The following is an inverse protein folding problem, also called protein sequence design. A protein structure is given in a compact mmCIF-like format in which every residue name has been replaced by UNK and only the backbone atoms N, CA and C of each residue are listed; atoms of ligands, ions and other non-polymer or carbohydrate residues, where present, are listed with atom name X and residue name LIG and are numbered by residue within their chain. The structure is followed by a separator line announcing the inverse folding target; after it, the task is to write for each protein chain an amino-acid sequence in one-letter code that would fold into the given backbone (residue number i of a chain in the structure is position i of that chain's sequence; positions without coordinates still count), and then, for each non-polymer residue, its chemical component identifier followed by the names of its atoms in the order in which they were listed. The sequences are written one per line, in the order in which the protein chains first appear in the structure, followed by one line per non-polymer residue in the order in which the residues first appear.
data_IF_362658615317
#
_entry.id   IF_362658615317
#
_cell.length_a   1.000
_cell.length_b   1.000
_cell.length_c   1.000
_cell.angle_alpha   90.00
_cell.angle_beta   90.00
_cell.angle_gamma   90.00
#
_symmetry.space_group_name_H-M   'P 1'
#
loop_
_entity.id
_entity.type
_entity.pdbx_description
1 polymer ?
#
# COMPACT_ATOMS: atom_id res chain seq x y z
N UNK A 1 12.60 19.51 3.81
CA UNK A 1 13.21 18.97 4.75
C UNK A 1 11.39 18.10 5.42
N UNK A 2 11.72 17.11 5.59
CA UNK A 2 11.07 16.10 6.26
C UNK A 2 10.58 16.29 8.06
N UNK A 3 9.02 16.87 8.24
CA UNK A 3 9.14 16.40 9.91
C UNK A 3 9.28 15.51 10.40
N UNK A 4 9.66 14.94 11.52
CA UNK A 4 10.22 14.29 12.49
C UNK A 4 8.80 13.34 12.31
N UNK A 5 9.19 11.75 12.47
CA UNK A 5 7.85 11.18 12.06
C UNK A 5 7.71 11.09 13.90
N UNK A 6 6.23 11.07 14.20
CA UNK A 6 5.52 11.37 14.89
C UNK A 6 5.72 9.21 15.69
N UNK A 7 6.36 8.90 16.26
CA UNK A 7 6.91 7.84 16.13
C UNK A 7 5.36 6.49 16.69
N UNK A 8 5.09 7.54 18.52
CA UNK A 8 3.95 6.80 18.53
C UNK A 8 2.67 6.54 17.58
N UNK A 9 2.46 7.77 16.60
CA UNK A 9 1.48 7.96 16.00
C UNK A 9 1.50 6.66 14.64
N UNK A 10 2.86 6.52 14.81
CA UNK A 10 3.23 5.73 13.04
C UNK A 10 3.00 4.40 13.70
N UNK A 11 3.66 3.93 14.56
CA UNK A 11 3.52 2.50 15.14
C UNK A 11 2.31 2.18 15.73
N UNK A 12 1.45 2.84 16.25
CA UNK A 12 0.07 2.61 16.78
C UNK A 12 -0.53 2.65 15.51
N UNK A 13 -0.36 2.79 14.23
CA UNK A 13 -1.05 2.60 13.32
C UNK A 13 -0.91 1.14 12.46
N UNK A 14 0.47 1.16 12.08
CA UNK A 14 0.93 -0.25 11.81
C UNK A 14 0.57 -1.37 12.58
N UNK A 15 0.48 -1.25 13.97
CA UNK A 15 -0.16 -2.14 15.47
C UNK A 15 -1.93 -2.96 14.68
N UNK A 16 -2.52 -1.52 14.77
CA UNK A 16 -3.52 -1.97 14.12
C UNK A 16 -3.65 -2.56 12.85
N UNK A 17 -3.02 -2.57 11.39
CA UNK A 17 -3.05 -2.77 10.61
C UNK A 17 -2.69 -4.40 9.76
N UNK A 18 -1.16 -4.30 10.89
CA UNK A 18 -0.72 -5.62 11.04
C UNK A 18 -0.71 -6.14 12.17
N UNK A 19 -1.86 -6.09 13.50
CA UNK A 19 -1.42 -6.97 14.41
C UNK A 19 -0.32 -7.66 14.93
N UNK A 20 0.88 -6.82 14.99
CA UNK A 20 2.26 -7.30 15.24
C UNK A 20 1.90 -7.77 16.73
N UNK A 21 2.17 -8.97 17.17
CA UNK A 21 2.32 -9.52 18.41
C UNK A 21 3.53 -8.98 19.73
N UNK A 22 4.19 -8.42 19.37
CA UNK A 22 5.51 -7.85 20.02
C UNK A 22 5.86 -6.42 19.18
N UNK A 23 6.35 -5.17 19.67
CA UNK A 23 6.73 -3.98 19.78
C UNK A 23 7.91 -4.17 18.58
N UNK A 24 7.72 -3.47 17.77
CA UNK A 24 8.67 -2.78 16.83
C UNK A 24 9.88 -2.68 17.50
N UNK A 25 11.01 -2.70 17.27
CA UNK A 25 12.41 -2.54 18.21
C UNK A 25 12.92 -1.33 17.35
N UNK A 26 12.78 0.01 18.34
CA UNK A 26 14.22 1.03 17.58
C UNK A 26 15.34 0.61 17.95
N UNK A 27 16.10 0.66 17.23
CA UNK A 27 17.88 0.45 17.08
C UNK A 27 18.58 0.96 16.71
N UNK A 28 19.35 1.77 17.89
CA UNK A 28 20.81 2.50 17.59
C UNK A 28 21.84 2.14 17.80
N UNK A 29 22.47 2.58 17.37
CA UNK A 29 24.40 2.32 17.26
C UNK A 29 24.86 3.77 18.18
N UNK A 30 25.43 3.87 19.10
CA UNK A 30 26.42 5.01 20.06
C UNK A 30 27.85 4.70 19.48
N UNK A 31 28.21 6.19 18.88
CA UNK A 31 29.84 6.47 19.14
C UNK A 31 30.51 6.30 20.44
N UNK A 32 29.45 6.85 20.93
CA UNK A 32 30.27 6.80 22.49
C UNK A 32 28.80 6.60 23.76
N UNK A 33 30.10 5.18 24.78
CA UNK A 33 28.91 4.88 25.61
C UNK A 33 28.46 5.66 26.60
N UNK A 34 28.78 6.28 26.75
CA UNK A 34 28.11 7.92 27.80
C UNK A 34 26.85 8.38 27.27
N UNK A 35 26.54 7.71 26.18
CA UNK A 35 25.09 8.18 25.33
C UNK A 35 24.11 7.16 26.11
N UNK A 36 24.55 6.15 26.21
CA UNK A 36 23.49 5.61 27.22
C UNK A 36 22.67 6.10 27.83
N UNK A 37 23.42 6.58 29.30
CA UNK A 37 22.78 7.68 30.14
C UNK A 37 22.09 8.42 30.21
N UNK A 38 22.04 9.01 28.86
CA UNK A 38 21.35 10.31 28.65
C UNK A 38 19.64 9.78 27.96
N UNK A 39 19.75 8.49 27.42
CA UNK A 39 18.55 8.04 26.91
C UNK A 39 17.38 7.25 28.16
N UNK A 40 16.35 8.48 28.41
CA UNK A 40 15.36 7.91 29.14
C UNK A 40 15.25 6.59 29.32
N UNK A 41 14.85 5.75 31.17
CA UNK A 41 14.45 4.58 31.37
C UNK A 41 15.49 3.41 30.39
N UNK A 42 16.32 3.95 30.49
CA UNK A 42 17.73 2.60 29.95
C UNK A 42 17.79 2.20 31.20
N UNK A 43 17.50 0.42 30.57
CA UNK A 43 17.97 -0.47 31.65
C UNK A 43 19.39 -0.97 30.99
N UNK A 44 20.34 -1.80 32.00
CA UNK A 44 21.34 -2.50 31.77
C UNK A 44 21.72 -3.68 31.82
N UNK A 45 21.76 -5.07 31.49
CA UNK A 45 22.04 -5.97 31.56
C UNK A 45 22.51 -6.51 33.03
N UNK A 46 22.05 -6.91 33.76
CA UNK A 46 22.81 -7.71 35.39
C UNK A 46 23.64 -8.67 35.28
N UNK A 47 23.48 -9.29 33.90
CA UNK A 47 24.73 -10.54 33.61
C UNK A 47 25.01 -10.16 32.03
N UNK A 48 25.81 -11.43 31.65
CA UNK A 48 26.26 -11.49 30.23
C UNK A 48 24.81 -12.00 29.28
N UNK A 49 24.48 -11.28 28.58
CA UNK A 49 23.55 -11.74 27.46
C UNK A 49 23.52 -11.91 26.27
N UNK A 50 23.20 -12.51 25.65
CA UNK A 50 23.27 -12.37 23.61
C UNK A 50 22.37 -11.42 23.20
N UNK A 51 22.39 -10.94 21.98
CA UNK A 51 22.05 -9.52 21.57
C UNK A 51 20.33 -9.94 21.35
N UNK A 52 20.42 -11.52 21.04
CA UNK A 52 18.59 -11.98 20.47
C UNK A 52 17.69 -11.51 21.75
N UNK A 53 18.44 -11.96 23.21
CA UNK A 53 18.04 -11.97 24.27
C UNK A 53 17.71 -10.14 24.97
N UNK A 54 18.45 -9.35 24.58
CA UNK A 54 18.20 -7.70 24.87
C UNK A 54 17.06 -7.09 23.46
N UNK A 55 17.05 -7.92 22.64
CA UNK A 55 16.35 -7.63 21.55
C UNK A 55 14.55 -8.41 22.34
N UNK A 56 14.35 -9.40 22.68
CA UNK A 56 13.51 -10.15 23.50
C UNK A 56 13.03 -9.27 24.41
N UNK A 57 14.22 -8.90 25.30
CA UNK A 57 13.63 -7.66 26.41
C UNK A 57 12.57 -6.37 26.05
N UNK A 58 13.27 -5.86 24.85
CA UNK A 58 12.96 -5.06 24.41
C UNK A 58 11.17 -5.22 23.74
N UNK A 59 11.00 -6.37 22.73
CA UNK A 59 10.26 -6.59 21.53
C UNK A 59 8.66 -7.23 22.81
N UNK A 60 8.93 -7.86 23.91
CA UNK A 60 7.90 -8.46 24.91
C UNK A 60 7.70 -8.28 26.17
N UNK A 61 8.77 -7.33 26.79
CA UNK A 61 8.53 -6.78 27.96
C UNK A 61 9.06 -5.69 27.88
N UNK A 62 8.73 -4.84 27.24
CA UNK A 62 8.50 -3.08 27.16
C UNK A 62 9.93 -2.46 27.97
N UNK A 63 11.35 -2.77 27.44
CA UNK A 63 12.29 -2.37 28.06
C UNK A 63 13.13 -1.83 26.96
N UNK A 64 13.54 -0.25 28.01
CA UNK A 64 15.28 0.37 26.98
C UNK A 64 16.20 -0.67 27.35
N UNK A 65 16.76 -1.01 26.64
CA UNK A 65 17.95 -1.67 27.05
C UNK A 65 19.31 -1.11 26.64
N UNK A 66 20.07 -1.03 26.67
CA UNK A 66 21.83 -0.62 26.12
C UNK A 66 22.91 -1.62 27.20
N UNK A 67 23.87 -1.95 25.71
CA UNK A 67 24.55 -2.93 25.84
C UNK A 67 26.08 -2.23 25.51
N UNK A 68 27.31 -2.32 25.95
CA UNK A 68 28.20 -2.08 25.74
C UNK A 68 29.07 -3.71 25.44
N UNK A 69 30.27 -3.87 25.00
CA UNK A 69 31.23 -5.09 24.66
C UNK A 69 30.76 -5.94 25.72
N UNK A 70 31.50 -5.53 27.37
CA UNK A 70 31.40 -6.27 28.70
C UNK A 70 29.63 -7.01 29.07
N UNK A 71 28.69 -6.30 28.34
CA UNK A 71 27.57 -6.92 28.32
C UNK A 71 27.60 -8.12 27.58
N UNK A 72 27.85 -8.30 26.30
CA UNK A 72 27.68 -10.06 25.85
C UNK A 72 28.24 -10.47 26.50
N UNK A 73 27.45 -11.97 26.33
CA UNK A 73 28.00 -13.47 26.50
C UNK A 73 28.90 -13.83 26.32
N UNK A 74 29.24 -13.50 24.61
CA UNK A 74 30.74 -14.30 23.50
C UNK A 74 30.53 -12.43 22.60
N UNK A 75 32.25 -12.73 22.31
CA UNK A 75 32.42 -12.05 21.07
C UNK A 75 31.84 -12.15 19.37
N UNK A 76 31.01 -13.23 19.40
CA UNK A 76 30.53 -13.65 18.36
C UNK A 76 28.95 -12.28 17.94
N UNK A 77 28.22 -12.00 19.13
CA UNK A 77 27.32 -11.35 18.70
C UNK A 77 27.81 -9.70 18.62
N UNK A 78 28.68 -9.00 19.79
CA UNK A 78 29.29 -7.81 19.25
C UNK A 78 29.96 -7.31 18.04
N UNK A 79 30.69 -8.88 17.74
CA UNK A 79 31.35 -8.72 16.20
C UNK A 79 30.38 -8.25 15.39
N UNK A 80 29.47 -8.65 15.36
CA UNK A 80 28.46 -8.38 14.29
C UNK A 80 27.90 -6.62 14.54
N UNK A 81 27.64 -5.95 15.43
CA UNK A 81 27.56 -4.73 15.40
C UNK A 81 28.92 -3.76 15.65
N UNK A 82 30.08 -4.26 15.22
CA UNK A 82 31.55 -3.77 15.02
C UNK A 82 32.19 -3.36 16.82
N UNK A 83 31.67 -4.00 17.76
CA UNK A 83 32.07 -3.67 18.95
C UNK A 83 33.33 -4.66 19.10
N UNK A 84 33.75 -5.24 18.72
CA UNK A 84 34.83 -6.07 18.57
C UNK A 84 35.25 -6.74 17.55
N UNK A 85 36.72 -7.44 17.54
CA UNK A 85 37.22 -8.55 16.08
C UNK A 85 36.53 -9.85 16.86
N UNK A 86 36.35 -10.84 15.78
CA UNK A 86 36.06 -12.40 16.21
C UNK A 86 37.40 -12.68 16.02
N UNK A 87 37.28 -13.65 17.55
CA UNK A 87 38.52 -14.23 17.96
C UNK A 87 39.00 -15.33 16.67
N UNK A 88 40.32 -15.63 16.68
CA UNK A 88 41.04 -16.39 16.22
C UNK A 88 40.84 -17.66 16.03
N UNK A 89 40.17 -18.02 17.13
CA UNK A 89 39.60 -19.42 16.58
C UNK A 89 37.81 -20.01 16.16
N UNK A 90 37.41 -18.38 15.90
CA UNK A 90 36.56 -18.34 14.89
C UNK A 90 37.43 -18.13 13.14
N UNK A 91 38.26 -17.00 13.24
CA UNK A 91 38.89 -16.89 12.13
C UNK A 91 39.27 -17.90 11.77
N UNK A 92 40.21 -19.12 12.08
CA UNK A 92 40.66 -20.15 11.73
C UNK A 92 39.47 -21.75 11.65
N UNK A 93 38.39 -21.36 11.45
CA UNK A 93 37.73 -22.14 11.75
C UNK A 93 36.80 -22.92 12.31
N UNK A 94 37.70 -23.09 13.93
CA UNK A 94 37.70 -24.09 14.81
C UNK A 94 35.92 -23.88 15.43
N UNK A 95 35.28 -22.94 15.69
CA UNK A 95 34.17 -22.29 16.35
C UNK A 95 33.47 -23.20 15.20
N UNK A 96 33.14 -22.83 14.17
CA UNK A 96 31.96 -23.59 13.42
C UNK A 96 32.25 -24.67 13.40
N UNK A 97 33.42 -25.27 12.68
CA UNK A 97 33.51 -27.17 12.40
C UNK A 97 33.28 -27.62 13.85
N UNK A 98 32.71 -27.11 15.04
CA UNK A 98 32.32 -28.14 15.74
C UNK A 98 30.85 -28.63 15.52
N UNK A 99 30.07 -27.24 15.37
CA UNK A 99 28.75 -27.66 14.67
C UNK A 99 28.05 -27.19 13.55
N UNK A 100 28.31 -26.49 12.76
CA UNK A 100 27.76 -25.98 11.84
C UNK A 100 27.92 -26.45 10.39
N UNK A 101 29.42 -26.88 10.56
CA UNK A 101 29.69 -27.29 9.16
C UNK A 101 31.07 -28.51 8.80
N UNK A 102 31.29 -29.20 8.23
CA UNK A 102 31.93 -30.24 8.30
C UNK A 102 33.56 -30.08 8.46
N UNK A 103 33.91 -29.08 7.82
CA UNK A 103 35.21 -29.02 8.02
C UNK A 103 35.83 -27.76 8.06
N UNK A 104 37.26 -27.47 9.03
CA UNK A 104 37.52 -26.34 9.26
C UNK A 104 37.45 -25.01 8.29
N UNK A 105 37.81 -25.65 6.72
CA UNK A 105 37.78 -24.70 5.83
C UNK A 105 36.37 -23.93 5.28
N UNK A 106 35.58 -24.73 5.40
CA UNK A 106 33.88 -24.32 5.41
C UNK A 106 33.89 -23.52 6.04
N UNK A 107 34.50 -23.50 7.45
CA UNK A 107 34.10 -22.76 8.70
C UNK A 107 34.72 -21.66 8.59
N UNK A 108 35.81 -21.32 8.23
CA UNK A 108 36.35 -20.22 7.28
C UNK A 108 35.65 -19.49 6.35
N UNK A 109 35.14 -19.81 5.60
CA UNK A 109 34.18 -19.17 4.43
C UNK A 109 32.89 -18.93 4.94
N UNK A 110 32.61 -19.77 5.51
CA UNK A 110 31.11 -19.61 6.48
C UNK A 110 31.14 -17.87 7.23
N UNK A 111 32.64 -18.03 8.45
CA UNK A 111 32.73 -16.88 8.76
C UNK A 111 32.65 -15.88 8.42
N UNK A 112 33.65 -15.86 7.15
CA UNK A 112 34.50 -14.43 6.28
C UNK A 112 33.28 -13.85 5.35
N UNK A 113 31.92 -14.85 5.06
CA UNK A 113 30.70 -14.69 4.27
C UNK A 113 29.68 -13.64 5.73
N UNK A 114 30.13 -13.62 6.55
CA UNK A 114 28.82 -13.25 7.72
C UNK A 114 29.15 -11.29 7.21
N UNK A 115 28.35 -10.55 7.25
CA UNK A 115 28.55 -9.35 7.48
C UNK A 115 28.76 -8.88 8.09
N UNK A 116 29.68 -7.77 8.60
CA UNK A 116 29.74 -7.10 10.05
C UNK A 116 29.87 -5.40 10.31
N UNK A 117 29.41 -4.73 10.76
CA UNK A 117 29.75 -3.41 11.06
C UNK A 117 31.37 -3.12 11.10
N UNK A 118 31.69 -1.98 10.62
CA UNK A 118 32.79 -1.65 10.12
C UNK A 118 33.37 -1.22 12.21
N UNK A 119 34.37 -1.86 12.86
CA UNK A 119 35.09 -1.49 13.74
C UNK A 119 35.30 0.13 14.04
N UNK A 120 35.70 0.55 15.37
CA UNK A 120 36.07 1.62 15.41
C UNK A 120 34.87 2.46 15.57
N UNK A 121 33.79 2.35 15.02
CA UNK A 121 33.13 3.76 15.03
C UNK A 121 32.26 3.57 15.80
N UNK A 122 31.84 2.10 16.92
CA UNK A 122 30.50 2.28 17.56
C UNK A 122 31.18 1.52 18.68
N UNK A 123 30.54 2.33 19.80
CA UNK A 123 31.05 1.88 21.98
C UNK A 123 30.27 1.41 22.33
N UNK A 124 28.97 1.16 21.81
CA UNK A 124 27.64 0.78 22.18
C UNK A 124 26.12 0.66 21.49
N UNK A 125 25.48 -0.08 22.11
CA UNK A 125 23.92 -0.01 21.20
C UNK A 125 22.98 0.46 22.13
N UNK A 126 21.64 0.74 21.91
CA UNK A 126 20.74 1.10 22.19
C UNK A 126 19.66 0.43 21.89
N UNK A 127 18.47 -0.12 22.53
CA UNK A 127 17.15 -1.16 21.53
C UNK A 127 16.29 -0.33 22.38
N UNK A 128 14.63 -0.20 22.23
CA UNK A 128 13.73 0.20 23.16
C UNK A 128 12.75 0.42 22.16
N UNK A 129 11.10 0.02 22.81
CA UNK A 129 10.11 -0.34 21.49
C UNK A 129 10.05 1.36 21.07
N UNK A 130 9.93 1.31 20.19
CA UNK A 130 9.97 2.59 19.12
C UNK A 130 7.92 3.19 19.61
N UNK A 131 6.94 3.08 19.68
CA UNK A 131 6.43 3.29 20.44
C UNK A 131 6.18 4.44 21.22
N UNK A 132 7.33 4.37 22.20
CA UNK A 132 7.88 5.53 23.44
C UNK A 132 8.38 6.59 22.95
N UNK A 133 9.08 6.62 21.81
CA UNK A 133 9.46 7.39 20.92
C UNK A 133 10.95 8.18 21.99
N UNK A 134 11.42 6.99 22.33
CA UNK A 134 12.64 7.06 23.41
C UNK A 134 14.21 7.58 22.94
N UNK A 135 14.61 7.38 21.38
CA UNK A 135 15.25 8.39 20.84
C UNK A 135 14.90 7.96 19.50
N UNK A 136 16.05 8.66 18.58
CA UNK A 136 15.82 8.77 17.24
C UNK A 136 16.90 7.42 16.35
N UNK A 137 16.09 6.40 15.94
CA UNK A 137 16.33 5.31 15.88
C UNK A 137 17.50 4.81 14.34
N UNK A 138 18.16 4.75 14.02
CA UNK A 138 19.10 4.34 12.69
C UNK A 138 18.06 3.17 11.86
N UNK A 139 17.62 2.25 12.62
CA UNK A 139 16.84 1.25 12.16
C UNK A 139 15.82 0.72 13.20
N UNK A 140 14.70 0.06 12.68
CA UNK A 140 13.71 -0.43 13.24
C UNK A 140 13.77 -1.96 12.88
N UNK A 141 13.51 -3.01 13.30
CA UNK A 141 12.91 -4.29 13.58
C UNK A 141 12.02 -4.89 14.10
N UNK A 142 11.43 -5.48 13.01
CA UNK A 142 9.86 -6.20 12.94
C UNK A 142 10.44 -7.27 13.12
N UNK A 143 8.96 -7.75 14.02
CA UNK A 143 9.23 -9.64 14.20
C UNK A 143 8.16 -10.01 13.45
N UNK A 144 7.29 -10.34 12.82
CA UNK A 144 6.28 -11.04 12.14
C UNK A 144 6.31 -11.97 11.71
N UNK A 145 4.78 -12.51 11.12
CA UNK A 145 4.69 -13.89 10.54
C UNK A 145 4.67 -13.47 8.97
N UNK A 146 4.43 -14.75 8.18
CA UNK A 146 4.62 -14.51 6.75
C UNK A 146 4.05 -13.75 5.92
N UNK A 147 2.57 -13.82 6.98
CA UNK A 147 1.46 -12.76 5.83
C UNK A 147 1.43 -11.64 6.20
N UNK A 148 2.22 -11.18 7.60
CA UNK A 148 2.38 -9.86 8.05
C UNK A 148 3.58 -9.39 7.23
N UNK A 149 4.36 -10.28 6.90
CA UNK A 149 5.92 -9.38 5.98
C UNK A 149 5.52 -9.36 4.64
N UNK A 150 4.71 -10.10 3.94
CA UNK A 150 4.13 -10.22 2.55
C UNK A 150 3.47 -8.63 2.74
N UNK A 151 2.63 -7.96 3.42
CA UNK A 151 2.21 -7.16 3.74
C UNK A 151 2.87 -6.22 3.63
N UNK A 152 4.09 -6.05 4.74
CA UNK A 152 4.98 -4.90 4.87
C UNK A 152 6.36 -4.75 3.67
N UNK A 153 6.40 -5.61 2.84
CA UNK A 153 7.06 -6.13 1.74
C UNK A 153 6.51 -5.17 0.88
N UNK A 154 5.31 -5.48 0.56
CA UNK A 154 4.53 -5.17 -0.71
C UNK A 154 3.99 -3.37 -0.30
N UNK A 155 4.31 -3.23 1.09
CA UNK A 155 3.89 -1.49 1.49
C UNK A 155 5.20 -0.36 0.64
N UNK A 156 6.76 -1.72 1.46
CA UNK A 156 7.73 -0.77 1.02
C UNK A 156 7.85 -1.10 -0.73
N UNK A 157 7.11 -1.36 -1.46
CA UNK A 157 7.97 -1.92 -2.97
C UNK A 157 6.30 -0.76 -3.62
N UNK A 158 5.56 -0.88 -2.97
CA UNK A 158 4.72 0.46 -3.30
C UNK A 158 4.86 1.47 -4.07
N UNK A 159 5.58 2.20 -3.64
CA UNK A 159 6.30 3.84 -4.30
C UNK A 159 7.93 3.39 -4.56
N UNK A 160 8.24 3.59 -5.59
CA UNK A 160 9.08 3.31 -5.82
C UNK A 160 9.87 1.58 -5.92
N UNK A 161 9.24 0.82 -6.75
CA UNK A 161 9.11 -0.34 -6.96
C UNK A 161 10.95 -1.05 -7.21
N UNK A 162 11.48 -2.04 -6.03
CA UNK A 162 12.71 -2.81 -6.22
C UNK A 162 12.22 -4.23 -5.30
N UNK A 163 12.98 -5.10 -6.30
CA UNK A 163 13.07 -6.49 -5.63
C UNK A 163 14.23 -6.45 -4.32
N UNK A 164 13.62 -6.66 -3.14
CA UNK A 164 14.11 -7.02 -1.93
C UNK A 164 14.78 -8.60 -1.91
N UNK A 165 16.18 -8.35 -1.31
CA UNK A 165 16.83 -9.02 -1.41
C UNK A 165 16.83 -10.32 0.23
N UNK A 166 16.24 -11.20 -0.21
CA UNK A 166 16.30 -12.06 1.24
C UNK A 166 17.47 -12.55 1.29
N UNK A 167 18.13 -12.24 2.39
CA UNK A 167 19.36 -13.12 3.04
C UNK A 167 19.15 -14.16 3.87
N UNK A 168 19.47 -15.21 4.02
CA UNK A 168 19.53 -16.73 4.45
C UNK A 168 20.60 -17.70 4.87
N UNK A 169 21.09 -17.58 6.56
CA UNK A 169 22.25 -17.88 7.21
C UNK A 169 21.18 -18.82 8.32
N UNK A 170 21.71 -19.98 8.70
CA UNK A 170 21.06 -20.81 9.42
C UNK A 170 21.69 -20.46 10.73
N UNK A 171 22.94 -19.46 10.70
CA UNK A 171 23.14 -18.52 12.27
C UNK A 171 24.11 -17.36 11.93
N UNK A 172 23.33 -16.62 12.83
CA UNK A 172 23.92 -15.36 12.73
C UNK A 172 22.63 -14.64 11.61
N UNK A 173 21.61 -14.38 11.92
CA UNK A 173 20.57 -13.61 11.45
C UNK A 173 20.36 -12.77 11.80
N UNK A 174 21.33 -12.24 13.20
CA UNK A 174 20.95 -10.74 13.60
C UNK A 174 22.13 -10.06 12.43
N UNK A 175 23.30 -10.47 11.67
CA UNK A 175 24.14 -9.75 10.69
C UNK A 175 23.27 -9.70 9.42
N UNK A 176 22.39 -10.53 9.02
CA UNK A 176 21.62 -10.50 7.53
C UNK A 176 20.80 -9.51 8.08
N UNK A 177 20.05 -9.59 9.13
CA UNK A 177 19.02 -8.11 9.37
C UNK A 177 19.57 -7.23 9.97
N UNK A 178 20.46 -6.49 10.55
CA UNK A 178 20.56 -5.83 11.08
C UNK A 178 22.07 -5.26 10.40
N UNK A 179 23.52 -5.99 10.20
CA UNK A 179 24.40 -5.52 9.78
C UNK A 179 24.05 -5.10 8.29
N UNK A 180 23.66 -6.07 7.36
CA UNK A 180 23.18 -5.54 5.76
C UNK A 180 22.43 -4.61 6.23
N UNK A 181 21.10 -4.04 7.07
CA UNK A 181 20.26 -2.54 6.95
C UNK A 181 21.24 -1.65 7.31
N UNK A 182 22.28 -1.42 7.87
CA UNK A 182 23.27 -0.59 7.93
C UNK A 182 24.11 -0.15 6.99
N UNK A 183 24.45 -1.64 6.25
CA UNK A 183 25.82 -1.45 5.33
C UNK A 183 24.96 -1.04 3.97
N UNK A 184 24.38 -0.91 3.51
CA UNK A 184 23.86 -1.38 2.28
C UNK A 184 22.17 0.27 2.62
N UNK A 185 21.67 0.48 3.85
CA UNK A 185 20.98 1.56 3.89
C UNK A 185 19.25 1.09 2.99
N UNK A 186 19.13 -0.26 2.98
CA UNK A 186 18.08 -0.71 2.37
C UNK A 186 17.20 -1.47 3.25
N UNK A 187 16.06 -2.00 3.33
CA UNK A 187 15.14 -2.95 4.26
C UNK A 187 16.23 -4.21 4.13
N UNK A 188 15.95 -5.27 4.70
CA UNK A 188 16.66 -6.52 4.84
C UNK A 188 15.82 -7.50 5.98
N UNK A 189 15.68 -8.65 5.02
CA UNK A 189 14.54 -9.76 5.96
C UNK A 189 15.74 -10.82 5.90
N UNK A 190 15.01 -11.61 6.92
CA UNK A 190 15.98 -13.16 7.01
C UNK A 190 14.93 -13.74 7.72
N UNK A 191 15.48 -15.09 7.90
CA UNK A 191 14.77 -16.16 8.84
C UNK A 191 15.65 -16.15 10.20
N UNK A 192 14.81 -15.44 11.13
CA UNK A 192 15.08 -16.04 12.60
C UNK A 192 16.17 -17.09 12.92
N UNK A 193 17.60 -17.20 13.26
CA UNK A 193 18.10 -18.76 13.24
C UNK A 193 17.89 -19.41 14.49
N UNK A 194 18.87 -20.17 14.68
CA UNK A 194 18.46 -21.26 15.88
C UNK A 194 19.06 -20.43 17.67
N UNK A 195 20.11 -19.65 17.78
CA UNK A 195 20.03 -18.42 18.65
C UNK A 195 18.99 -17.50 18.89
N UNK A 196 17.98 -17.10 18.10
CA UNK A 196 17.17 -16.40 17.90
C UNK A 196 15.55 -17.30 18.59
N UNK A 197 15.95 -18.12 18.32
CA UNK A 197 14.60 -19.42 19.11
C UNK A 197 14.67 -19.35 20.11
N UNK A 198 16.10 -20.00 20.86
CA UNK A 198 16.85 -20.35 21.62
C UNK A 198 16.88 -19.77 23.03
N UNK A 199 17.44 -18.44 22.42
CA UNK A 199 17.62 -17.04 23.87
C UNK A 199 16.47 -16.12 23.39
N UNK A 200 16.12 -15.95 22.01
CA UNK A 200 15.79 -14.78 22.06
C UNK A 200 14.19 -14.79 21.77
N UNK A 201 13.90 -16.19 21.89
CA UNK A 201 12.13 -16.42 22.29
C UNK A 201 11.03 -15.98 20.21
N UNK A 202 12.04 -16.34 19.66
CA UNK A 202 11.52 -15.79 18.45
C UNK A 202 10.24 -17.48 17.96
N UNK A 203 9.45 -16.99 17.49
CA UNK A 203 8.30 -17.90 17.18
C UNK A 203 8.22 -18.59 15.92
N UNK A 204 8.38 -19.69 15.97
CA UNK A 204 8.54 -21.10 14.90
C UNK A 204 7.48 -20.55 13.03
N UNK A 205 6.83 -19.28 13.14
CA UNK A 205 6.27 -18.66 12.51
C UNK A 205 7.26 -17.37 12.20
N UNK A 206 7.87 -16.77 13.33
CA UNK A 206 8.62 -15.19 13.13
C UNK A 206 9.33 -15.42 11.82
N UNK A 207 9.65 -14.43 11.05
CA UNK A 207 10.06 -13.56 10.49
C UNK A 207 10.82 -12.48 11.12
N UNK A 208 12.05 -11.93 10.60
CA UNK A 208 12.50 -10.26 11.09
C UNK A 208 12.77 -9.88 10.06
N UNK A 209 12.61 -8.44 9.60
CA UNK A 209 12.78 -7.67 9.19
C UNK A 209 13.74 -6.29 9.59
N UNK A 210 14.44 -5.76 9.29
CA UNK A 210 15.63 -4.29 9.16
C UNK A 210 15.32 -3.63 8.32
N UNK A 211 14.41 -2.32 9.07
CA UNK A 211 13.86 -1.46 7.62
C UNK A 211 15.13 0.19 8.64
N UNK A 212 15.32 0.85 7.08
CA UNK A 212 16.00 1.94 8.25
C UNK A 212 14.80 3.03 8.33
N UNK A 213 15.32 3.79 9.02
CA UNK A 213 14.04 4.78 10.18
C UNK A 213 13.51 5.16 9.25
N UNK A 214 13.99 6.03 8.52
CA UNK A 214 13.56 6.89 7.59
C UNK A 214 12.35 6.27 6.59
N UNK A 215 12.49 5.06 6.21
CA UNK A 215 11.62 4.35 5.42
C UNK A 215 10.71 3.66 6.27
N UNK A 216 10.58 4.01 7.21
CA UNK A 216 9.19 3.80 7.86
C UNK A 216 7.59 4.57 7.91
N UNK A 217 8.03 5.73 7.37
CA UNK A 217 6.79 6.35 6.74
C UNK A 217 6.26 6.04 5.80
N UNK A 218 7.17 5.85 4.85
CA UNK A 218 7.08 4.88 3.41
C UNK A 218 6.15 3.87 3.63
N UNK A 219 6.69 2.51 4.51
CA UNK A 219 6.31 1.54 5.04
C UNK A 219 4.26 2.05 5.11
N UNK A 220 4.27 2.73 6.60
CA UNK A 220 3.09 3.12 6.79
C UNK A 220 2.19 3.35 5.92
N UNK A 221 2.58 4.33 4.67
CA UNK A 221 1.94 5.12 4.10
C UNK A 221 0.75 3.51 2.65
N UNK A 222 2.30 2.51 2.18
CA UNK A 222 2.19 1.95 1.46
C UNK A 222 1.36 0.65 2.36
N UNK A 223 0.69 0.33 3.46
CA UNK A 223 0.17 -0.49 4.16
C UNK A 223 -1.19 0.34 4.25
N UNK A 224 -1.41 1.30 4.28
CA UNK A 224 -2.63 2.02 4.35
C UNK A 224 -3.29 1.98 2.66
N UNK A 225 -2.64 2.12 1.75
CA UNK A 225 -2.66 2.33 0.48
C UNK A 225 -3.40 0.85 0.50
N UNK A 226 -2.88 -0.11 0.76
CA UNK A 226 -3.16 -2.03 0.18
C UNK A 226 -4.39 -1.84 1.27
N UNK A 227 -4.58 -1.68 2.57
CA UNK A 227 -5.42 -1.68 3.40
C UNK A 227 -7.04 -0.61 2.39
N UNK A 228 -6.49 0.58 2.07
CA UNK A 228 -7.74 0.84 0.93
C UNK A 228 -8.15 0.22 0.23
N UNK A 229 -6.88 -0.57 -0.73
CA UNK A 229 -7.50 -1.20 -1.77
C UNK A 229 -8.10 -2.92 -1.35
N UNK A 230 -8.04 -2.76 0.11
CA UNK A 230 -8.74 -4.70 0.16
C UNK A 230 -7.27 -5.49 0.73
N UNK A 231 -6.34 -5.70 0.34
CA UNK A 231 -5.76 -5.84 0.96
C UNK A 231 -5.06 -6.02 2.31
N UNK A 232 -5.32 -7.03 3.15
CA UNK A 232 -5.19 -6.63 4.86
C UNK A 232 -4.85 -7.64 5.28
N UNK A 233 -4.63 -7.60 6.76
CA UNK A 233 -4.67 -8.63 7.83
C UNK A 233 -5.65 -8.51 8.87
N UNK A 234 -6.01 -9.38 9.16
CA UNK A 234 -5.88 -11.21 8.86
C UNK A 234 -6.12 -11.38 7.57
N UNK A 235 -5.18 -11.65 7.14
CA UNK A 235 -6.04 -12.20 5.57
C UNK A 235 -7.08 -13.45 5.60
N UNK A 236 -8.48 -13.09 4.78
CA UNK A 236 -9.67 -13.63 4.90
C UNK A 236 -9.41 -14.86 3.62
N UNK A 237 -9.51 -16.12 4.40
CA UNK A 237 -9.61 -17.07 2.95
C UNK A 237 -11.08 -17.30 2.38
N UNK A 238 -10.77 -17.44 1.60
CA UNK A 238 -11.95 -17.70 0.29
C UNK A 238 -12.71 -19.00 0.03
N UNK A 239 -12.26 -20.08 0.73
CA UNK A 239 -12.40 -21.28 0.57
C UNK A 239 -12.04 -22.25 -0.98
N UNK A 240 -11.38 -23.08 0.01
CA UNK A 240 -10.69 -24.12 -1.33
C UNK A 240 -11.80 -24.56 -2.47
N UNK A 241 -12.71 -24.30 -2.09
CA UNK A 241 -14.17 -25.47 -2.77
C UNK A 241 -14.57 -23.61 -3.66
N UNK A 242 -14.76 -22.97 -3.10
CA UNK A 242 -15.04 -21.70 -4.24
C UNK A 242 -15.18 -21.08 -5.39
N UNK A 243 -15.89 -20.65 -6.10
CA UNK A 243 -15.59 -20.26 -7.59
C UNK A 243 -15.12 -19.06 -7.17
N UNK A 244 -14.01 -18.50 -7.17
CA UNK A 244 -13.08 -17.47 -7.26
C UNK A 244 -13.37 -16.58 -8.10
N UNK A 245 -13.39 -17.02 -9.21
CA UNK A 245 -14.01 -15.97 -10.52
C UNK A 245 -15.03 -14.13 -10.42
N UNK A 246 -15.51 -14.68 -9.33
CA UNK A 246 -16.77 -13.82 -8.79
C UNK A 246 -15.93 -13.06 -7.62
N UNK A 247 -15.08 -13.10 -7.08
CA UNK A 247 -14.51 -13.01 -5.89
C UNK A 247 -13.26 -12.27 -6.46
N UNK A 248 -12.48 -12.33 -7.59
CA UNK A 248 -11.50 -11.80 -7.82
C UNK A 248 -11.80 -10.47 -8.56
N UNK A 249 -11.34 -9.25 -8.10
CA UNK A 249 -11.62 -7.50 -8.70
C UNK A 249 -12.07 -7.84 -9.95
N UNK A 250 -12.58 -7.56 -11.17
CA UNK A 250 -12.75 -7.40 -12.57
C UNK A 250 -11.29 -7.20 -13.25
N UNK A 251 -10.06 -6.78 -12.49
CA UNK A 251 -8.86 -6.59 -13.28
C UNK A 251 -8.29 -7.75 -13.44
N UNK A 252 -8.26 -9.03 -12.34
CA UNK A 252 -7.97 -10.15 -12.43
C UNK A 252 -9.04 -11.02 -13.45
N UNK A 253 -10.28 -10.97 -13.56
CA UNK A 253 -10.98 -12.32 -14.04
C UNK A 253 -11.39 -11.28 -15.83
N UNK A 254 -10.95 -10.45 -15.68
CA UNK A 254 -11.74 -9.43 -17.08
C UNK A 254 -10.06 -9.16 -18.35
N UNK A 255 -9.21 -10.27 -17.70
CA UNK A 255 -8.05 -10.35 -18.89
C UNK A 255 -8.45 -10.42 -20.34
N UNK A 256 -9.48 -11.16 -20.00
CA UNK A 256 -10.04 -11.74 -21.24
C UNK A 256 -10.97 -10.72 -21.55
N UNK A 257 -11.90 -9.94 -20.85
CA UNK A 257 -12.80 -9.09 -21.27
C UNK A 257 -12.31 -7.41 -21.49
N UNK A 258 -10.83 -7.50 -21.18
CA UNK A 258 -10.04 -5.93 -21.68
C UNK A 258 -9.79 -6.33 -23.38
N UNK A 259 -9.65 -7.56 -24.18
CA UNK A 259 -9.69 -7.54 -25.67
C UNK A 259 -10.76 -6.95 -25.97
N UNK A 260 -12.06 -8.00 -24.86
CA UNK A 260 -13.86 -7.18 -26.04
C UNK A 260 -13.87 -6.12 -25.60
N UNK A 261 -13.28 -4.91 -24.52
CA UNK A 261 -13.41 -3.77 -24.34
C UNK A 261 -12.59 -2.60 -25.11
N UNK A 262 -11.55 -3.15 -25.34
CA UNK A 262 -10.60 -2.71 -25.95
C UNK A 262 -10.61 -3.22 -27.81
N UNK A 263 -10.77 -3.62 -28.06
CA UNK A 263 -11.57 -4.34 -29.40
C UNK A 263 -9.84 -4.55 -29.94
N UNK A 264 -9.90 -4.62 -31.03
CA UNK A 264 -9.09 -4.96 -32.34
C UNK A 264 -9.24 -3.54 -33.55
N UNK A 265 -10.29 -3.06 -32.95
CA UNK A 265 -10.89 -2.48 -34.71
C UNK A 265 -10.29 -1.12 -34.39
N UNK A 266 -9.08 -0.82 -33.91
CA UNK A 266 -8.29 0.20 -33.79
C UNK A 266 -9.15 1.64 -32.85
N UNK A 267 -10.22 1.40 -31.99
CA UNK A 267 -10.81 2.19 -31.68
C UNK A 267 -9.94 2.64 -29.52
N UNK A 268 -9.89 3.98 -29.26
CA UNK A 268 -9.37 4.26 -28.24
C UNK A 268 -9.97 4.43 -27.16
N UNK A 269 -10.42 3.93 -26.23
CA UNK A 269 -11.01 4.27 -24.64
C UNK A 269 -9.86 4.83 -24.12
N UNK A 270 -10.58 5.76 -23.75
CA UNK A 270 -9.95 7.23 -22.74
C UNK A 270 -11.05 7.21 -21.13
N UNK A 271 -10.38 6.70 -19.99
CA UNK A 271 -11.10 7.17 -18.83
C UNK A 271 -10.94 8.33 -18.63
N UNK A 272 -11.99 8.77 -18.52
CA UNK A 272 -11.96 10.31 -17.55
C UNK A 272 -12.22 10.20 -16.34
N UNK A 273 -11.83 10.72 -15.54
CA UNK A 273 -11.79 10.82 -14.06
C UNK A 273 -11.83 12.44 -13.83
N UNK A 274 -11.71 12.72 -12.15
CA UNK A 274 -11.49 13.44 -11.19
C UNK A 274 -12.23 13.59 -10.03
N UNK A 275 -11.86 14.78 -9.42
CA UNK A 275 -12.90 14.68 -7.88
C UNK A 275 -14.00 15.44 -8.09
N UNK A 276 -14.75 15.19 -7.09
CA UNK A 276 -16.36 16.10 -6.83
C UNK A 276 -15.92 17.55 -7.91
N UNK A 277 -16.65 18.31 -8.41
CA UNK A 277 -16.95 19.30 -8.65
C UNK A 277 -15.50 20.13 -9.43
N UNK A 278 -14.82 18.71 -10.37
CA UNK A 278 -13.59 19.28 -10.79
C UNK A 278 -13.93 19.95 -11.66
N UNK A 279 -15.17 19.71 -12.71
CA UNK A 279 -15.61 20.36 -14.13
C UNK A 279 -15.00 19.13 -15.34
N UNK A 280 -15.02 17.88 -14.58
CA UNK A 280 -15.04 16.56 -15.26
C UNK A 280 -16.31 16.88 -16.46
N UNK A 281 -17.42 17.05 -16.82
CA UNK A 281 -18.43 17.47 -17.77
C UNK A 281 -18.00 18.08 -18.81
N UNK A 282 -17.61 19.69 -18.05
CA UNK A 282 -16.99 20.75 -18.54
C UNK A 282 -15.77 19.89 -19.96
N UNK A 283 -15.20 19.32 -19.16
CA UNK A 283 -14.47 18.77 -19.84
C UNK A 283 -14.22 17.60 -21.06
N UNK A 284 -15.57 16.87 -20.99
CA UNK A 284 -15.86 15.74 -21.37
C UNK A 284 -16.75 16.14 -22.73
N UNK A 285 -17.07 17.41 -22.24
CA UNK A 285 -18.51 18.01 -23.39
C UNK A 285 -17.40 19.02 -24.90
N UNK A 286 -16.28 19.08 -24.55
CA UNK A 286 -14.68 19.94 -25.02
C UNK A 286 -14.63 18.76 -26.15
N UNK A 287 -14.00 17.89 -25.57
CA UNK A 287 -13.64 16.77 -26.19
C UNK A 287 -14.93 15.81 -27.03
N UNK A 288 -16.59 16.27 -26.19
CA UNK A 288 -17.00 15.54 -27.89
C UNK A 288 -17.53 16.89 -28.84
N UNK A 289 -17.11 17.95 -28.41
CA UNK A 289 -17.31 18.90 -29.43
C UNK A 289 -16.22 18.78 -30.71
N UNK A 290 -14.80 17.78 -30.37
CA UNK A 290 -14.06 17.40 -30.83
C UNK A 290 -14.15 16.11 -31.71
N UNK A 291 -15.36 15.51 -31.46
CA UNK A 291 -15.50 14.38 -32.38
C UNK A 291 -15.21 13.06 -31.13
N UNK A 292 -15.07 12.74 -29.84
CA UNK A 292 -15.07 11.74 -29.13
C UNK A 292 -16.38 11.91 -28.62
N UNK A 293 -16.69 10.09 -28.96
CA UNK A 293 -17.79 9.36 -27.75
C UNK A 293 -17.84 9.56 -26.71
N UNK A 294 -18.70 10.01 -25.82
CA UNK A 294 -19.43 10.20 -24.21
C UNK A 294 -19.65 8.22 -24.04
N UNK A 295 -19.71 8.03 -22.95
CA UNK A 295 -20.18 7.06 -22.58
C UNK A 295 -19.87 7.77 -20.62
N UNK A 296 -20.86 7.97 -20.32
CA UNK A 296 -20.92 8.02 -18.61
C UNK A 296 -21.85 7.35 -17.78
N UNK A 297 -20.59 6.70 -16.73
CA UNK A 297 -20.99 5.61 -15.98
C UNK A 297 -22.35 5.88 -15.11
N UNK A 298 -22.79 7.18 -14.59
CA UNK A 298 -23.47 7.80 -13.68
C UNK A 298 -24.90 7.88 -14.59
N UNK A 299 -24.83 7.90 -16.18
CA UNK A 299 -25.82 7.87 -16.57
C UNK A 299 -26.46 6.10 -16.62
N UNK A 300 -25.37 5.52 -17.06
CA UNK A 300 -25.48 4.00 -17.33
C UNK A 300 -25.94 3.05 -15.99
N UNK A 301 -25.56 3.58 -15.13
CA UNK A 301 -26.19 3.42 -13.62
C UNK A 301 -27.33 3.57 -13.36
N UNK A 302 -28.31 4.44 -14.27
CA UNK A 302 -29.41 5.11 -13.87
C UNK A 302 -30.10 3.83 -14.95
N UNK A 303 -29.38 4.02 -16.04
CA UNK A 303 -30.51 3.29 -16.93
C UNK A 303 -30.66 1.59 -16.65
N UNK A 304 -29.64 0.91 -15.98
CA UNK A 304 -29.56 -0.29 -15.62
C UNK A 304 -30.67 -0.82 -14.57
N UNK A 305 -30.83 0.27 -14.04
CA UNK A 305 -31.99 0.15 -12.72
C UNK A 305 -33.73 0.68 -13.22
N UNK A 306 -34.10 1.22 -14.20
CA UNK A 306 -35.07 1.63 -15.11
C UNK A 306 -36.00 0.79 -14.98
N UNK A 307 -37.47 1.30 -14.24
CA UNK A 307 -38.36 0.19 -14.31
C UNK A 307 -38.56 -1.22 -15.19
N UNK A 308 -38.64 -2.16 -14.39
CA UNK A 308 -38.73 -3.55 -15.43
C UNK A 308 -37.21 -4.09 -16.08
N UNK A 309 -36.80 -3.68 -15.84
CA UNK A 309 -35.27 -4.13 -15.94
C UNK A 309 -34.86 -5.35 -14.84
N UNK A 310 -34.09 -6.18 -15.05
CA UNK A 310 -33.19 -6.98 -14.25
C UNK A 310 -33.07 -6.32 -12.88
N UNK A 311 -31.89 -5.30 -12.90
CA UNK A 311 -31.24 -5.20 -11.45
C UNK A 311 -32.75 -4.20 -10.93
N UNK A 312 -34.12 -3.71 -11.69
CA UNK A 312 -34.67 -3.40 -11.04
C UNK A 312 -35.61 -4.19 -10.20
N UNK A 313 -35.97 -5.87 -11.16
CA UNK A 313 -36.61 -6.57 -10.38
C UNK A 313 -36.09 -7.66 -8.87
N UNK A 314 -34.75 -7.52 -9.37
CA UNK A 314 -34.00 -8.03 -8.06
C UNK A 314 -33.47 -7.17 -7.12
N UNK A 315 -33.58 -5.92 -7.50
CA UNK A 315 -33.61 -5.17 -6.35
C UNK A 315 -34.68 -5.01 -5.54
N UNK A 316 -36.02 -4.64 -6.18
CA UNK A 316 -37.48 -4.50 -5.59
C UNK A 316 -37.36 -6.06 -4.63
N UNK A 317 -37.04 -7.07 -5.23
CA UNK A 317 -37.55 -8.52 -4.59
C UNK A 317 -36.40 -8.44 -3.26
N UNK A 318 -35.06 -7.79 -2.97
CA UNK A 318 -34.34 -8.00 -2.17
C UNK A 318 -35.00 -7.02 -1.22
N UNK A 319 -34.74 -5.43 -1.20
CA UNK A 319 -35.35 -4.58 -0.51
C UNK A 319 -36.41 -4.31 -0.60
N UNK A 320 -37.27 -4.52 -0.89
CA UNK A 320 -38.90 -4.49 -1.09
C UNK A 320 -39.23 -2.94 -1.62
N UNK A 321 -40.94 -2.95 -2.12
CA UNK A 321 -41.18 -1.76 -2.56
C UNK A 321 -41.03 -0.50 -1.55
N UNK A 322 -40.80 -0.74 -0.92
CA UNK A 322 -40.14 0.80 0.13
C UNK A 322 -39.38 1.58 -0.33
N UNK A 323 -38.22 0.72 -1.76
CA UNK A 323 -37.24 1.63 -2.60
C UNK A 323 -37.77 2.26 -3.78
N UNK A 324 -38.78 2.22 -4.30
CA UNK A 324 -40.04 2.14 -4.85
C UNK A 324 -41.02 3.46 -4.95
N UNK A 325 -40.39 4.57 -5.95
CA UNK A 325 -41.54 5.81 -5.72
C UNK A 325 -42.74 5.34 -6.58
N UNK A 326 -43.59 6.43 -6.27
CA UNK A 326 -44.72 6.10 -6.89
C UNK A 326 -45.42 5.82 -8.58
N UNK A 327 -43.86 6.58 -9.22
CA UNK A 327 -43.60 6.52 -10.53
C UNK A 327 -43.14 5.15 -11.11
N UNK A 328 -43.11 4.00 -9.78
CA UNK A 328 -42.17 2.83 -10.21
C UNK A 328 -41.05 2.87 -10.59
N UNK A 329 -40.24 4.06 -10.41
CA UNK A 329 -38.61 4.83 -10.45
C UNK A 329 -38.21 4.12 -9.03
N UNK A 330 -37.21 4.17 -8.74
CA UNK A 330 -36.34 3.54 -7.66
C UNK A 330 -35.68 5.24 -7.17
N UNK A 331 -36.59 4.86 -5.52
CA UNK A 331 -36.12 6.24 -4.79
C UNK A 331 -35.37 5.88 -4.10
N UNK A 332 -33.79 7.09 -5.17
CA UNK A 332 -32.68 6.93 -4.48
C UNK A 332 -32.13 7.24 -3.24
N UNK A 333 -32.89 8.39 -2.44
CA UNK A 333 -32.63 8.59 -0.99
C UNK A 333 -32.76 7.64 -0.10
N UNK A 334 -34.00 6.95 -0.25
CA UNK A 334 -34.83 5.97 0.58
C UNK A 334 -33.74 4.45 0.88
N UNK A 335 -33.44 4.00 -0.47
CA UNK A 335 -32.11 3.21 -1.05
C UNK A 335 -30.83 3.41 -0.36
N UNK A 336 -30.25 4.67 -0.79
CA UNK A 336 -29.54 5.17 -0.01
C UNK A 336 -29.29 5.28 1.54
N UNK A 337 -30.44 5.71 2.22
CA UNK A 337 -30.14 5.59 3.49
C UNK A 337 -29.90 4.08 4.02
N UNK A 338 -30.61 3.03 3.46
CA UNK A 338 -30.90 1.71 3.70
C UNK A 338 -29.19 1.39 3.76
N UNK A 339 -28.36 1.38 2.51
CA UNK A 339 -27.36 0.79 2.30
C UNK A 339 -26.09 1.76 2.79
N UNK A 340 -26.54 3.14 3.35
CA UNK A 340 -25.26 3.97 4.26
C UNK A 340 -25.36 2.84 5.38
N UNK A 341 -26.42 2.57 5.88
CA UNK A 341 -26.43 2.26 6.95
C UNK A 341 -25.49 1.06 7.83
N UNK A 342 -25.71 -0.14 6.38
CA UNK A 342 -25.50 -1.66 6.03
C UNK A 342 -24.82 -1.94 5.49
N UNK A 343 -23.49 -2.51 4.98
CA UNK A 343 -22.20 -2.68 4.77
C UNK A 343 -22.99 -3.88 3.81
N UNK A 344 -23.38 -5.12 4.45
CA UNK A 344 -24.02 -6.16 3.75
C UNK A 344 -25.31 -5.99 2.65
N UNK A 345 -26.02 -4.86 3.14
CA UNK A 345 -26.78 -4.78 1.92
C UNK A 345 -26.30 -3.66 1.11
N UNK A 346 -25.29 -2.68 0.73
CA UNK A 346 -24.43 -1.88 0.15
C UNK A 346 -24.01 -2.89 -0.76
N UNK A 347 -22.68 -4.08 -0.30
CA UNK A 347 -22.60 -5.04 -1.33
C UNK A 347 -23.19 -6.12 -2.18
N UNK A 348 -24.60 -6.09 -1.55
CA UNK A 348 -25.86 -6.68 -2.24
C UNK A 348 -25.94 -5.86 -3.33
N UNK A 349 -26.61 -4.54 -3.15
CA UNK A 349 -26.90 -3.52 -4.12
C UNK A 349 -25.71 -3.77 -5.48
N UNK A 350 -24.39 -3.41 -5.02
CA UNK A 350 -23.69 -3.98 -5.80
C UNK A 350 -23.42 -4.76 -7.24
N UNK A 351 -23.73 -5.74 -6.05
CA UNK A 351 -23.53 -7.27 -6.75
C UNK A 351 -24.72 -7.85 -7.70
N UNK A 352 -25.95 -6.83 -7.82
CA UNK A 352 -27.34 -6.74 -8.27
C UNK A 352 -26.74 -5.22 -9.88
N UNK A 353 -26.05 -4.45 -9.54
CA UNK A 353 -26.16 -3.36 -10.12
C UNK A 353 -24.51 -3.71 -10.84
N UNK A 354 -23.49 -4.09 -10.25
CA UNK A 354 -22.33 -4.05 -11.44
C UNK A 354 -22.35 -4.92 -12.58
N UNK A 355 -23.00 -5.79 -12.75
CA UNK A 355 -22.90 -6.70 -13.57
C UNK A 355 -23.66 -6.14 -14.53
N UNK A 356 -24.61 -5.70 -14.64
CA UNK A 356 -25.53 -4.90 -15.44
C UNK A 356 -24.69 -3.88 -16.21
N UNK A 357 -24.48 -2.62 -15.42
CA UNK A 357 -23.48 -1.78 -15.69
C UNK A 357 -22.49 -1.85 -16.78
N UNK A 358 -21.64 -2.80 -16.39
CA UNK A 358 -20.65 -3.93 -17.62
C UNK A 358 -21.06 -4.31 -18.77
N UNK A 359 -22.61 -5.13 -18.48
CA UNK A 359 -23.04 -5.35 -19.55
C UNK A 359 -23.64 -4.17 -20.93
N UNK A 360 -23.87 -3.57 -20.44
CA UNK A 360 -24.66 -2.13 -20.79
C UNK A 360 -23.30 -1.20 -21.38
N UNK A 361 -22.17 -1.26 -20.58
CA UNK A 361 -20.68 -0.20 -21.24
C UNK A 361 -20.48 -0.78 -22.15
N UNK A 362 -19.77 -2.39 -22.20
CA UNK A 362 -19.80 -3.05 -23.32
C UNK A 362 -20.55 -3.09 -24.61
N UNK A 363 -21.91 -3.08 -24.37
CA UNK A 363 -22.89 -2.96 -25.45
C UNK A 363 -22.49 -1.69 -25.84
N UNK A 364 -22.89 -0.47 -25.38
CA UNK A 364 -22.54 0.84 -26.05
C UNK A 364 -21.18 1.30 -27.01
N UNK A 365 -20.20 0.37 -25.80
CA UNK A 365 -18.96 0.45 -27.07
C UNK A 365 -18.90 -0.15 -28.06
N UNK A 366 -19.55 -1.14 -27.95
CA UNK A 366 -19.98 -2.09 -29.28
C UNK A 366 -20.78 -1.19 -30.42
N UNK A 367 -21.80 -1.12 -30.33
CA UNK A 367 -22.45 0.15 -31.15
C UNK A 367 -21.78 1.38 -31.48
N UNK A 368 -21.22 2.13 -30.75
CA UNK A 368 -20.31 2.81 -31.33
C UNK A 368 -19.20 3.15 -32.24
N UNK A 369 -18.66 1.68 -31.67
CA UNK A 369 -17.27 0.89 -32.77
C UNK A 369 -17.82 0.57 -33.91
N UNK A 370 -19.35 -0.36 -33.59
CA UNK A 370 -19.88 -0.59 -35.43
C UNK A 370 -19.83 0.06 -36.03
N UNK A 371 -20.69 1.44 -35.83
CA UNK A 371 -20.98 2.68 -36.17
C UNK A 371 -19.81 3.67 -36.93
N UNK A 372 -18.64 3.58 -36.21
CA UNK A 372 -17.66 4.45 -36.58
C UNK A 372 -16.47 4.06 -36.54
N UNK A 373 -15.95 4.01 -37.94
CA UNK A 373 -14.75 3.60 -38.05
C UNK A 373 -12.93 4.47 -36.94
N UNK A 374 -12.51 3.07 -35.95
CA UNK A 374 -11.27 3.82 -35.09
C UNK A 374 -11.92 5.19 -34.18
N UNK A 375 -13.25 4.71 -33.31
CA UNK A 375 -13.85 5.90 -32.70
C UNK A 375 -12.89 6.25 -31.25
N UNK A 376 -12.94 7.51 -30.86
CA UNK A 376 -12.12 7.89 -29.57
C UNK A 376 -13.65 7.85 -28.61
N UNK A 377 -13.42 7.15 -27.72
CA UNK A 377 -14.62 6.98 -27.08
C UNK A 377 -13.88 7.26 -25.17
N UNK A 378 -14.80 8.23 -24.78
CA UNK A 378 -14.02 8.67 -23.83
C UNK A 378 -15.03 8.57 -22.41
N UNK A 379 -14.69 7.57 -21.65
CA UNK A 379 -15.84 7.27 -20.55
C UNK A 379 -15.54 7.82 -18.95
N UNK A 380 -16.55 8.40 -18.42
CA UNK A 380 -16.56 9.06 -17.89
C UNK A 380 -16.88 8.36 -16.49
N UNK A 381 -16.22 8.22 -15.44
CA UNK A 381 -16.32 7.83 -14.23
C UNK A 381 -15.71 8.26 -13.19
N UNK A 382 -16.42 8.63 -11.87
CA UNK A 382 -15.97 10.04 -10.65
C UNK A 382 -14.92 9.06 -9.92
N UNK A 383 -15.27 7.56 -9.59
CA UNK A 383 -14.73 6.64 -8.91
C UNK A 383 -13.68 5.54 -9.76
N UNK A 384 -13.12 6.02 -11.13
CA UNK A 384 -12.17 5.45 -11.33
C UNK A 384 -11.35 4.77 -10.92
N UNK A 385 -10.37 5.18 -10.53
CA UNK A 385 -9.18 4.80 -9.53
C UNK A 385 -9.69 4.21 -8.18
N UNK A 386 -10.80 4.72 -7.70
CA UNK A 386 -11.16 4.09 -6.14
C UNK A 386 -11.91 2.64 -6.57
N UNK A 387 -12.75 2.30 -7.48
CA UNK A 387 -13.01 1.04 -8.22
C UNK A 387 -12.04 0.02 -8.90
N UNK A 388 -10.88 0.70 -9.04
CA UNK A 388 -9.43 -0.14 -9.74
C UNK A 388 -10.15 -0.48 -11.08
N UNK A 389 -10.73 0.47 -12.16
CA UNK A 389 -10.77 0.02 -13.31
C UNK A 389 -9.80 0.85 -14.38
N UNK A 390 -8.95 1.17 -13.50
CA UNK A 390 -7.96 1.89 -14.96
C UNK A 390 -7.56 0.80 -15.69
N UNK A 391 -7.35 -0.66 -15.34
CA UNK A 391 -7.10 -1.68 -16.34
C UNK A 391 -7.87 -1.25 -18.09
N UNK A 392 -8.90 -1.51 -18.17
CA UNK A 392 -10.41 -0.91 -18.62
C UNK A 392 -9.94 -0.01 -20.05
N UNK A 393 -8.92 1.06 -19.77
CA UNK A 393 -8.51 1.87 -20.53
C UNK A 393 -7.36 1.95 -21.15
N UNK A 394 -7.21 2.77 -22.63
CA UNK A 394 -5.89 2.77 -23.35
C UNK A 394 -4.75 3.76 -22.31
N UNK A 395 -5.85 4.81 -22.04
CA UNK A 395 -5.16 5.81 -21.55
C UNK A 395 -6.24 6.98 -20.36
N UNK A 396 -5.60 7.03 -19.27
CA UNK A 396 -6.36 8.01 -18.28
C UNK A 396 -6.20 9.32 -18.61
N UNK A 397 -7.35 10.27 -18.20
CA UNK A 397 -7.28 11.74 -18.23
C UNK A 397 -7.77 12.03 -17.01
N UNK A 398 -7.13 12.59 -15.79
CA UNK A 398 -7.43 13.57 -14.57
C UNK A 398 -7.72 14.91 -15.00
N UNK A 399 -9.61 15.33 -14.49
CA UNK A 399 -9.52 16.63 -14.18
C UNK A 399 -8.88 17.11 -13.24
N UNK A 400 -8.55 18.14 -12.66
CA UNK A 400 -7.59 18.43 -11.96
C UNK A 400 -7.91 20.12 -11.19
N UNK A 401 -8.66 19.83 -10.23
CA UNK A 401 -8.39 21.21 -9.13
C UNK A 401 -8.06 21.23 -7.96
N UNK A 402 -7.45 21.86 -7.06
CA UNK A 402 -6.85 21.76 -6.05
C UNK A 402 -8.09 21.90 -4.95
N UNK A 403 -7.76 20.99 -3.92
CA UNK A 403 -9.07 20.55 -2.74
C UNK A 403 -10.00 21.52 -2.24
N UNK A 404 -9.32 23.11 -1.91
CA UNK A 404 -9.51 23.91 -1.56
C UNK A 404 -10.85 24.19 -2.56
N UNK A 405 -10.55 24.98 -4.22
CA UNK A 405 -11.79 24.89 -4.74
C UNK A 405 -12.58 24.12 -5.12
N UNK A 406 -12.50 22.66 -5.10
CA UNK A 406 -13.54 21.22 -5.04
C UNK A 406 -14.47 21.69 -3.80
N UNK A 407 -14.03 22.10 -2.71
CA UNK A 407 -15.06 22.52 -1.63
C UNK A 407 -15.70 23.60 -1.96
N UNK A 408 -15.32 24.52 -2.61
CA UNK A 408 -15.65 26.21 -2.55
C UNK A 408 -16.75 25.82 -3.86
N UNK A 409 -16.50 25.02 -4.86
CA UNK A 409 -17.51 25.27 -6.09
C UNK A 409 -18.84 23.83 -5.82
N UNK A 410 -18.23 22.86 -4.73
CA UNK A 410 -19.27 21.96 -4.46
C UNK A 410 -20.15 22.55 -3.16
N UNK A 411 -19.88 23.48 -2.50
CA UNK A 411 -20.48 23.87 -1.52
C UNK A 411 -21.57 25.21 -2.33
N UNK A 412 -21.14 25.73 -3.21
CA UNK A 412 -22.10 26.54 -3.93
C UNK A 412 -22.76 26.04 -5.26
N UNK A 413 -22.65 25.05 -5.44
CA UNK A 413 -23.52 23.96 -6.47
C UNK A 413 -24.05 23.83 -5.81
N UNK A 414 -24.38 22.62 -4.53
CA UNK A 414 -25.46 22.16 -4.09
C UNK A 414 -26.07 22.95 -2.98
N UNK A 415 -25.56 24.38 -2.84
CA UNK A 415 -26.08 25.19 -1.19
C UNK A 415 -25.50 24.41 -0.32
N UNK A 416 -24.68 23.71 0.15
CA UNK A 416 -23.90 23.51 0.87
C UNK A 416 -23.00 24.01 1.75
N UNK A 417 -22.96 23.81 3.62
CA UNK A 417 -21.58 24.45 4.19
C UNK A 417 -20.30 23.84 3.41
N UNK A 418 -19.52 24.52 3.56
CA UNK A 418 -17.79 24.52 3.16
C UNK A 418 -17.79 22.95 4.22
N UNK A 419 -17.69 22.60 5.34
CA UNK A 419 -17.75 21.39 6.21
C UNK A 419 -18.43 20.57 5.89
N UNK A 420 -19.48 20.76 5.21
CA UNK A 420 -20.22 19.49 4.78
C UNK A 420 -19.46 18.78 3.17
N UNK A 421 -19.50 20.12 2.45
CA UNK A 421 -19.04 19.77 0.78
C UNK A 421 -16.82 19.13 1.18
N UNK A 422 -16.81 19.39 2.16
CA UNK A 422 -15.30 18.65 2.86
C UNK A 422 -15.48 17.45 3.45
N UNK A 423 -16.61 16.69 4.21
CA UNK A 423 -16.57 15.71 4.47
C UNK A 423 -16.94 14.84 3.38
N UNK A 424 -17.73 15.30 2.54
CA UNK A 424 -18.12 14.40 1.01
C UNK A 424 -17.03 14.12 0.35
N UNK A 425 -16.06 15.30 0.65
CA UNK A 425 -14.70 15.21 -0.53
C UNK A 425 -14.04 13.85 0.63
N UNK A 426 -13.64 13.48 1.42
CA UNK A 426 -13.08 12.63 2.03
C UNK A 426 -13.46 11.44 1.84
N UNK A 427 -14.50 10.71 1.58
CA UNK A 427 -15.12 9.75 0.46
C UNK A 427 -14.35 9.32 -0.43
N UNK A 428 -14.02 10.31 -1.57
CA UNK A 428 -12.88 10.48 -2.31
C UNK A 428 -11.57 9.50 -2.44
N UNK A 429 -10.92 9.58 -3.50
CA UNK A 429 -9.47 9.37 -2.95
C UNK A 429 -8.96 10.97 -3.43
N UNK A 430 -8.36 11.75 -2.59
CA UNK A 430 -7.29 12.83 -2.72
C UNK A 430 -7.11 13.30 -4.27
N UNK A 431 -7.09 14.32 -4.59
CA UNK A 431 -7.18 14.91 -6.09
C UNK A 431 -5.41 14.54 -6.28
N UNK A 432 -4.79 14.82 -5.65
CA UNK A 432 -3.41 15.10 -5.69
C UNK A 432 -2.95 13.45 -6.12
N UNK A 433 -3.81 12.28 -5.13
CA UNK A 433 -3.43 10.95 -5.15
C UNK A 433 -3.86 10.33 -6.25
N UNK A 434 -4.73 11.13 -6.74
CA UNK A 434 -5.21 10.43 -8.35
C UNK A 434 -4.05 10.98 -9.77
N UNK A 435 -3.54 11.74 -9.07
CA UNK A 435 -2.29 12.41 -10.42
C UNK A 435 -1.44 11.09 -10.88
N UNK A 436 -1.33 10.57 -9.60
CA UNK A 436 -0.23 9.17 -9.85
C UNK A 436 -0.62 7.95 -10.78
N UNK A 437 -1.71 8.08 -11.18
CA UNK A 437 -2.28 7.13 -12.08
C UNK A 437 -3.04 7.83 -13.72
N UNK A 438 -2.84 8.91 -13.65
CA UNK A 438 -2.85 9.57 -14.86
C UNK A 438 -1.99 9.58 -15.78
N UNK A 439 -2.46 9.62 -17.53
CA UNK A 439 -1.24 9.69 -18.60
C UNK A 439 -1.79 10.88 -18.75
N UNK A 440 -3.06 11.70 -18.78
CA UNK A 440 -3.03 12.52 -18.98
C UNK A 440 -3.69 13.89 -18.10
N UNK A 441 -2.88 15.24 -17.64
CA UNK A 441 -4.09 15.60 -16.59
C UNK A 441 -4.74 17.22 -17.24
N UNK A 442 -5.62 17.63 -17.25
CA UNK A 442 -6.43 19.13 -17.51
C UNK A 442 -6.43 19.46 -16.03
N UNK A 443 -5.79 20.73 -16.01
CA UNK A 443 -6.08 21.74 -14.81
C UNK A 443 -7.13 22.66 -15.23
N UNK A 444 -8.28 22.62 -14.75
CA UNK A 444 -9.58 23.35 -14.69
C UNK A 444 -10.34 24.52 -13.64
N UNK A 445 -8.79 24.99 -13.29
CA UNK A 445 -9.18 26.27 -12.09
C UNK A 445 -8.76 27.38 -12.57
N UNK A 446 -8.01 27.23 -13.92
CA UNK A 446 -7.97 28.45 -14.64
C UNK A 446 -9.16 28.95 -15.45
N UNK A 447 -9.25 29.71 -16.94
CA UNK A 447 -10.36 30.08 -17.68
C UNK A 447 -10.86 28.96 -18.57
N UNK A 448 -11.61 28.96 -19.13
CA UNK A 448 -12.50 28.30 -20.01
C UNK A 448 -11.72 28.17 -21.19
N UNK A 449 -10.83 29.19 -21.88
CA UNK A 449 -10.10 29.36 -22.85
C UNK A 449 -8.57 28.19 -22.71
N UNK A 450 -8.48 28.77 -21.30
CA UNK A 450 -7.27 28.14 -21.01
C UNK A 450 -7.43 26.32 -20.96
N UNK A 451 -8.56 26.10 -20.43
CA UNK A 451 -9.13 24.32 -20.28
C UNK A 451 -9.36 23.84 -22.08
N UNK A 452 -9.71 24.56 -22.78
CA UNK A 452 -9.95 24.63 -23.94
C UNK A 452 -8.91 24.47 -24.92
N UNK A 453 -7.83 25.08 -24.77
CA UNK A 453 -6.38 25.13 -25.26
C UNK A 453 -5.77 23.59 -24.33
N UNK A 454 -5.42 23.45 -23.43
CA UNK A 454 -5.18 21.97 -22.74
C UNK A 454 -5.81 20.66 -23.29
N UNK A 455 -7.52 21.04 -23.78
CA UNK A 455 -8.03 19.66 -24.12
C UNK A 455 -7.36 20.04 -25.70
N UNK A 456 -7.72 21.07 -26.66
CA UNK A 456 -7.11 20.85 -27.95
C UNK A 456 -5.07 20.12 -27.97
N UNK A 457 -4.81 20.30 -27.18
CA UNK A 457 -3.18 19.28 -27.15
C UNK A 457 -3.56 18.05 -26.94
N UNK A 458 -4.31 17.80 -25.72
CA UNK A 458 -4.57 16.53 -25.35
C UNK A 458 -5.27 16.04 -27.06
N UNK A 459 -6.54 16.26 -27.15
CA UNK A 459 -6.88 15.84 -28.38
C UNK A 459 -5.73 15.67 -29.64
N UNK A 460 -4.50 16.33 -30.16
CA UNK A 460 -4.14 16.12 -30.76
C UNK A 460 -3.27 14.76 -30.46
N UNK A 461 -2.75 14.52 -29.11
CA UNK A 461 -1.95 13.66 -29.10
C UNK A 461 -2.94 12.32 -28.38
N UNK A 462 -4.08 12.31 -28.09
CA UNK A 462 -5.03 10.84 -28.71
C UNK A 462 -5.00 10.71 -29.90
N UNK A 463 -5.32 11.44 -30.93
CA UNK A 463 -5.21 11.38 -32.38
C UNK A 463 -3.83 10.22 -32.49
N UNK A 464 -2.84 11.09 -32.03
CA UNK A 464 -1.39 10.10 -32.66
C UNK A 464 -1.63 9.03 -32.05
N UNK A 465 -1.78 8.62 -30.41
CA UNK A 465 -1.92 7.56 -29.86
C UNK A 465 -2.61 6.47 -30.95
N UNK A 466 -3.66 7.49 -31.09
CA UNK A 466 -4.74 6.22 -31.58
C UNK A 466 -4.35 5.33 -33.20
N UNK A 467 -3.37 6.50 -33.98
CA UNK A 467 -2.42 5.71 -35.11
C UNK A 467 -1.64 4.51 -35.02
N UNK A 468 -1.36 4.15 -33.27
CA UNK A 468 -0.01 3.14 -32.67
C UNK A 468 -1.39 2.11 -32.38
N UNK A 469 -2.96 2.14 -32.17
CA UNK A 469 -3.35 1.04 -32.17
C UNK A 469 -4.06 0.26 -33.25
#
# INVERSE_FOLDING_TARGET
MNRPLKWQKTIRRMEQLLRLKSFPVAFKMLEEAEELSRIPFMRRPGHKMTLCQMITLVRNFDWTVGAELKDFMNPTCPSILGLCDIPEYNKDGTFRSIVWVKTRKDAQRYEAEIPRLPMDRYKAVAMAPLVYEPFEPDIVLIYANPAQMMLLINSLQFEDYEVMQFYCVGESSCSDAIARCYLTGKPSLTIPCYGERRYGHAQDEDLVIAIPAGMMGKALKGLETLYRRGIRYPISFAGAEQDLTRAFPLSYSALGALDSVRGNDGRLLLGVTGGIASGKSTVSAMLQDMGAHLIDFDVLARKVVEPGKPAWKEIVAYFGRQVVSEDETLNRKALSEIVFSDMEKRKKLESLTHPRIHEEFLEEVRQIAAGHPRPIIQVGIPLLIELNLQYLFHKILVVHIPANLQVERLARRDGISEQEAANILKAQLPIEEKLGYADYVIHNDGSTEETMSQVRRLWGELKAFQETL
#
